data_IF_601925335569
#
_entry.id   IF_601925335569
#
_cell.length_a   1.000
_cell.length_b   1.000
_cell.length_c   1.000
_cell.angle_alpha   90.00
_cell.angle_beta   90.00
_cell.angle_gamma   90.00
#
_symmetry.space_group_name_H-M   'P 1'
#
loop_
_entity.id
_entity.type
_entity.pdbx_description
1 polymer ?
#
# COMPACT_ATOMS: atom_id res chain seq x y z
N UNK A 1 -14.07 9.92 -0.81
CA UNK A 1 -13.12 9.17 -1.90
C UNK A 1 -12.40 10.35 -1.97
N UNK A 2 -11.21 10.43 -1.11
CA UNK A 2 -9.98 11.14 -1.07
C UNK A 2 -9.76 12.25 -1.88
N UNK A 3 -9.48 11.61 -3.61
CA UNK A 3 -9.31 12.54 -4.82
C UNK A 3 -10.09 13.11 -4.94
N UNK A 4 -11.69 13.38 -4.20
CA UNK A 4 -12.89 14.51 -4.78
C UNK A 4 -12.70 15.04 -3.69
N UNK A 5 -11.86 15.55 -2.77
CA UNK A 5 -12.34 16.23 -1.41
C UNK A 5 -11.28 17.33 -1.73
N UNK A 6 -11.20 18.88 -1.50
CA UNK A 6 -10.31 19.72 -1.44
C UNK A 6 -8.73 19.64 -1.07
N UNK A 7 -8.53 18.37 0.43
CA UNK A 7 -7.51 17.61 0.37
C UNK A 7 -6.58 17.24 -0.55
N UNK A 8 -7.06 16.22 -1.32
CA UNK A 8 -6.70 15.46 -2.52
C UNK A 8 -6.69 15.71 -3.98
N UNK A 9 -7.85 16.78 -4.44
CA UNK A 9 -8.66 17.04 -5.58
C UNK A 9 -7.45 17.62 -6.75
N UNK A 10 -7.40 17.23 -7.71
CA UNK A 10 -6.54 17.97 -8.72
C UNK A 10 -7.22 17.40 -9.97
N UNK A 11 -6.93 18.62 -11.08
CA UNK A 11 -8.30 18.48 -12.65
C UNK A 11 -7.10 17.48 -13.25
N UNK A 12 -6.50 16.81 -13.21
CA UNK A 12 -5.84 15.85 -14.08
C UNK A 12 -5.82 14.28 -13.28
N UNK A 13 -7.40 14.44 -12.19
CA UNK A 13 -7.07 13.06 -11.37
C UNK A 13 -8.96 12.88 -11.12
N UNK A 14 -9.23 12.16 -11.86
CA UNK A 14 -11.06 12.93 -12.25
C UNK A 14 -11.89 11.58 -11.53
N UNK A 15 -11.19 11.03 -11.07
CA UNK A 15 -11.54 9.50 -10.05
C UNK A 15 -12.81 8.84 -10.71
N UNK A 16 -12.09 8.59 -12.41
CA UNK A 16 -12.74 7.49 -13.36
C UNK A 16 -12.07 6.61 -13.59
N UNK A 17 -12.84 5.05 -14.09
CA UNK A 17 -12.07 4.72 -14.88
C UNK A 17 -12.75 4.32 -16.29
N UNK A 18 -12.31 3.63 -17.33
CA UNK A 18 -12.81 3.47 -18.55
C UNK A 18 -13.75 1.98 -18.58
N UNK A 19 -15.16 1.79 -18.81
CA UNK A 19 -15.98 0.94 -18.52
C UNK A 19 -15.09 -0.14 -19.41
N UNK A 20 -14.41 -0.28 -20.10
CA UNK A 20 -13.43 -1.41 -21.22
C UNK A 20 -12.90 -2.18 -20.17
N UNK A 21 -12.06 -1.32 -19.12
CA UNK A 21 -10.97 -2.12 -18.44
C UNK A 21 -11.45 -2.59 -17.08
N UNK A 22 -13.29 -2.66 -17.01
CA UNK A 22 -13.63 -3.22 -15.83
C UNK A 22 -13.25 -4.82 -15.85
N UNK A 23 -13.68 -5.64 -16.72
CA UNK A 23 -13.42 -6.72 -17.41
C UNK A 23 -12.00 -7.21 -16.75
N UNK A 24 -10.87 -6.51 -17.19
CA UNK A 24 -9.15 -7.02 -16.95
C UNK A 24 -9.26 -6.86 -15.08
N UNK A 25 -9.71 -5.46 -14.74
CA UNK A 25 -9.77 -4.96 -13.45
C UNK A 25 -10.42 -6.72 -12.22
N UNK A 26 -11.64 -6.79 -12.68
CA UNK A 26 -11.91 -8.06 -12.14
C UNK A 26 -11.92 -9.01 -12.19
N UNK A 27 -10.96 -9.65 -13.18
CA UNK A 27 -10.08 -10.78 -13.26
C UNK A 27 -8.39 -10.77 -12.92
N UNK A 28 -7.98 -9.44 -12.66
CA UNK A 28 -6.58 -9.21 -12.04
C UNK A 28 -6.44 -9.69 -10.22
N UNK A 29 -5.49 -10.76 -10.35
CA UNK A 29 -5.50 -10.69 -8.86
C UNK A 29 -3.83 -10.54 -8.48
N UNK A 30 -3.75 -9.51 -7.34
CA UNK A 30 -2.45 -8.77 -7.61
C UNK A 30 -1.79 -9.65 -6.32
N UNK A 31 -1.78 -10.83 -5.87
CA UNK A 31 -1.60 -11.78 -4.96
C UNK A 31 -1.04 -13.14 -5.96
N UNK A 32 -1.25 -13.03 -6.98
CA UNK A 32 -1.34 -14.30 -7.66
C UNK A 32 0.32 -14.52 -7.71
N UNK A 33 0.65 -15.86 -7.47
CA UNK A 33 1.55 -16.44 -6.85
C UNK A 33 2.67 -15.69 -5.98
N UNK A 34 2.63 -15.11 -5.23
CA UNK A 34 3.59 -14.13 -4.01
C UNK A 34 3.73 -15.19 -3.33
N UNK A 35 3.52 -16.40 -2.91
CA UNK A 35 4.04 -17.49 -1.98
C UNK A 35 4.78 -18.18 -3.14
N UNK A 36 5.39 -18.01 -4.03
CA UNK A 36 6.14 -18.97 -5.17
C UNK A 36 7.60 -17.28 -5.79
N UNK A 37 6.66 -16.45 -5.92
CA UNK A 37 7.46 -15.29 -7.17
C UNK A 37 8.15 -14.17 -6.29
N UNK A 38 7.42 -13.63 -5.18
CA UNK A 38 7.55 -12.92 -4.68
C UNK A 38 8.88 -12.65 -3.37
N UNK A 39 10.15 -13.41 -3.94
CA UNK A 39 11.24 -13.37 -3.11
C UNK A 39 12.19 -12.60 -2.75
N UNK A 40 11.96 -11.28 -3.46
CA UNK A 40 12.85 -10.45 -2.66
C UNK A 40 12.52 -9.07 -1.69
N UNK A 41 13.52 -8.70 -1.19
CA UNK A 41 13.58 -8.21 -0.01
C UNK A 41 11.97 -7.36 0.09
N UNK A 42 11.26 -7.08 1.44
CA UNK A 42 9.75 -6.39 0.86
C UNK A 42 9.29 -5.43 2.44
N UNK A 43 9.41 -4.81 2.12
CA UNK A 43 8.48 -4.13 3.37
C UNK A 43 7.37 -3.36 3.07
N UNK A 44 6.35 -3.51 4.05
CA UNK A 44 5.19 -3.24 3.66
C UNK A 44 4.81 -2.09 4.96
N UNK A 45 4.15 -1.22 4.55
CA UNK A 45 3.51 0.08 5.30
C UNK A 45 2.03 0.20 5.45
N UNK A 46 1.12 -0.18 6.48
CA UNK A 46 -0.48 0.00 6.89
C UNK A 46 -0.50 0.59 8.17
N UNK A 47 -1.41 1.40 7.83
CA UNK A 47 -2.55 1.91 8.70
C UNK A 47 -3.77 1.03 9.32
N UNK A 48 -3.86 0.85 10.92
CA UNK A 48 -4.89 -0.05 11.53
C UNK A 48 -6.10 0.54 11.84
N UNK A 49 -6.18 1.96 11.71
CA UNK A 49 -7.71 2.48 11.89
C UNK A 49 -8.65 2.09 10.97
N UNK A 50 -9.41 1.47 11.33
CA UNK A 50 -10.37 1.16 10.53
C UNK A 50 -11.26 2.12 9.29
N UNK A 51 -11.26 1.93 8.85
CA UNK A 51 -12.28 2.40 7.42
C UNK A 51 -12.79 1.43 6.23
N UNK A 52 -13.40 1.95 5.30
CA UNK A 52 -14.10 0.97 4.00
C UNK A 52 -12.94 0.07 3.47
N UNK A 53 -11.65 0.72 3.59
CA UNK A 53 -10.60 -0.07 3.01
C UNK A 53 -10.24 -1.53 3.31
N UNK A 54 -9.99 -2.65 2.70
CA UNK A 54 -8.91 -3.50 3.15
C UNK A 54 -7.74 -3.00 3.28
N UNK A 55 -7.08 -2.47 3.23
CA UNK A 55 -5.57 -2.32 2.60
C UNK A 55 -4.79 -3.17 4.74
N UNK A 56 -5.74 -2.93 5.22
CA UNK A 56 -4.70 -3.31 6.22
C UNK A 56 -4.68 -4.75 6.49
N UNK A 57 -5.73 -5.41 6.25
CA UNK A 57 -6.18 -6.77 5.89
C UNK A 57 -5.02 -7.29 4.59
N UNK A 58 -4.97 -6.79 3.81
CA UNK A 58 -4.56 -7.04 2.63
C UNK A 58 -2.74 -7.02 2.43
N UNK A 59 -1.99 -5.99 3.57
CA UNK A 59 -1.15 -5.76 3.88
C UNK A 59 -0.58 -7.09 4.42
N UNK A 60 -1.25 -7.50 5.77
CA UNK A 60 -0.97 -8.58 6.78
C UNK A 60 -0.84 -9.70 5.82
N UNK A 61 -2.03 -9.79 4.74
CA UNK A 61 -1.70 -11.29 3.84
C UNK A 61 -1.13 -11.06 2.93
N UNK A 62 -0.19 -10.04 2.23
CA UNK A 62 0.84 -10.18 1.65
C UNK A 62 1.80 -10.24 2.79
N UNK A 63 1.95 -9.89 3.67
CA UNK A 63 3.60 -10.07 4.50
C UNK A 63 3.42 -11.48 5.10
N UNK A 64 2.04 -12.19 4.95
CA UNK A 64 1.84 -13.81 5.41
C UNK A 64 2.37 -14.58 4.28
N UNK A 65 1.59 -14.27 2.98
CA UNK A 65 2.37 -15.30 2.37
C UNK A 65 3.23 -14.84 1.04
N UNK A 66 3.96 -13.56 0.86
CA UNK A 66 4.96 -13.64 0.15
C UNK A 66 6.28 -14.48 0.42
N UNK A 67 6.78 -15.22 -0.78
CA UNK A 67 7.90 -16.20 -0.10
C UNK A 67 9.19 -15.60 0.40
N UNK A 68 9.33 -14.23 0.56
CA UNK A 68 10.54 -13.59 1.03
C UNK A 68 10.55 -13.33 1.80
N UNK A 69 12.43 -14.14 2.17
CA UNK A 69 12.75 -13.94 3.61
C UNK A 69 13.47 -13.02 4.39
N UNK A 70 12.86 -12.04 3.95
CA UNK A 70 13.75 -10.52 3.96
C UNK A 70 12.72 -9.66 4.35
N UNK A 71 11.69 -10.46 4.96
CA UNK A 71 10.46 -9.25 5.16
C UNK A 71 10.14 -8.58 6.09
N UNK A 72 9.45 -7.10 6.41
CA UNK A 72 9.06 -6.50 7.42
C UNK A 72 7.62 -5.83 7.02
N UNK A 73 6.74 -5.89 8.29
CA UNK A 73 5.79 -5.36 8.52
C UNK A 73 5.52 -4.23 9.38
N UNK A 74 4.96 -2.49 8.86
CA UNK A 74 4.82 -1.68 9.79
C UNK A 74 3.98 -1.20 10.11
N UNK A 75 3.13 -1.39 11.38
CA UNK A 75 1.65 -0.91 11.45
C UNK A 75 1.34 0.12 12.46
N UNK A 76 0.85 1.21 11.58
CA UNK A 76 0.70 2.60 12.26
C UNK A 76 -0.87 2.09 13.45
N UNK A 77 -1.14 1.89 14.23
CA UNK A 77 -2.76 1.50 14.74
C UNK A 77 -3.37 2.88 14.50
N UNK A 78 -2.95 3.67 14.66
CA UNK A 78 -3.77 5.06 15.09
C UNK A 78 -3.78 5.75 13.18
N UNK A 79 -3.23 5.27 12.73
CA UNK A 79 -2.81 5.98 11.16
C UNK A 79 -4.96 5.05 10.33
N UNK A 80 -5.25 5.77 9.79
CA UNK A 80 -6.01 5.59 8.77
C UNK A 80 -5.34 5.39 7.36
N UNK A 81 -5.68 4.78 6.21
CA UNK A 81 -5.56 4.32 4.79
C UNK A 81 -5.02 5.41 3.89
N UNK A 82 -5.78 6.65 4.24
CA UNK A 82 -5.39 8.44 3.69
C UNK A 82 -4.49 8.93 4.65
N UNK A 83 -4.33 8.53 6.35
CA UNK A 83 -3.20 9.45 6.48
C UNK A 83 -1.75 9.16 6.02
N UNK A 84 -1.64 7.93 5.53
CA UNK A 84 -0.50 7.17 4.82
C UNK A 84 -0.36 8.13 3.46
N UNK A 85 -1.22 9.24 2.90
CA UNK A 85 -1.08 9.59 1.85
C UNK A 85 -0.25 11.21 1.65
N UNK A 86 -0.64 11.84 2.84
CA UNK A 86 -0.30 13.61 3.02
C UNK A 86 0.16 13.49 4.63
N UNK A 87 -0.46 13.17 5.74
CA UNK A 87 0.10 12.88 6.88
C UNK A 87 1.72 13.03 7.84
N UNK A 88 2.25 14.15 7.58
CA UNK A 88 3.80 14.11 7.99
C UNK A 88 3.71 13.11 9.51
N UNK A 89 2.70 13.14 10.48
CA UNK A 89 3.26 12.55 11.34
C UNK A 89 3.28 10.63 11.11
N UNK A 90 2.77 10.37 9.98
CA UNK A 90 2.78 8.90 9.52
C UNK A 90 3.60 8.75 7.95
N UNK A 91 3.88 9.75 7.26
CA UNK A 91 4.68 9.87 6.25
C UNK A 91 6.03 9.92 6.63
N UNK A 92 6.23 10.72 7.38
CA UNK A 92 7.56 11.38 7.59
C UNK A 92 8.61 9.52 8.19
N UNK A 93 8.02 8.85 8.80
CA UNK A 93 8.82 7.68 9.54
C UNK A 93 8.70 6.94 8.70
N UNK A 94 7.24 6.46 7.57
CA UNK A 94 7.38 5.74 6.79
C UNK A 94 8.37 6.09 5.74
N UNK A 95 8.61 7.18 5.26
CA UNK A 95 9.55 7.38 4.38
C UNK A 95 11.37 7.56 4.50
N UNK A 96 11.55 7.71 5.99
CA UNK A 96 12.07 7.40 6.91
C UNK A 96 12.69 5.55 6.58
N UNK A 97 11.80 4.50 7.24
CA UNK A 97 11.76 3.39 7.10
C UNK A 97 11.69 2.84 5.59
N UNK A 98 11.05 3.21 4.73
CA UNK A 98 11.36 3.23 3.29
C UNK A 98 12.82 3.54 2.55
N UNK A 99 13.23 4.79 3.51
CA UNK A 99 14.92 5.16 2.96
C UNK A 99 15.78 3.95 3.32
N UNK A 100 15.74 3.44 4.26
CA UNK A 100 16.63 2.39 5.39
C UNK A 100 16.15 1.59 4.43
N UNK A 101 15.13 0.66 3.95
CA UNK A 101 15.18 -0.27 3.34
C UNK A 101 15.91 -0.27 1.78
N UNK A 102 15.29 0.94 1.33
CA UNK A 102 16.64 0.50 0.24
C UNK A 102 17.67 1.30 -0.03
N UNK A 103 18.45 1.84 1.10
CA UNK A 103 19.54 1.90 1.18
C UNK A 103 20.22 0.71 1.73
N UNK A 104 19.92 -0.26 2.32
CA UNK A 104 20.16 -1.29 2.50
C UNK A 104 20.44 -2.70 1.56
N UNK A 105 19.23 -2.44 0.88
CA UNK A 105 19.13 -3.73 -0.58
C UNK A 105 19.55 -2.96 -2.02
N UNK A 106 19.52 -1.79 -2.33
CA UNK A 106 19.85 -1.06 -3.32
C UNK A 106 21.19 0.23 -3.62
N UNK A 107 21.63 0.48 -2.44
CA UNK A 107 22.87 1.33 -2.03
C UNK A 107 22.32 2.81 -2.25
#
# INVERSE_FOLDING_TARGET
>A
MYHLTPRGQHTNSTNKLRFISMASVIAFDAFHMVDKLLTQPLQIIVGAKGGVFKSFQDGKELYKRAASKEKDLLVFENASHYDLYDNPEYVNPAVEKLTGFYRKYLG
#
